data_IF_973231710547
#
_entry.id   IF_973231710547
#
_cell.length_a   1.000
_cell.length_b   1.000
_cell.length_c   1.000
_cell.angle_alpha   90.00
_cell.angle_beta   90.00
_cell.angle_gamma   90.00
#
_symmetry.space_group_name_H-M   'P 1'
#
loop_
_entity.id
_entity.type
_entity.pdbx_description
1 polymer ?
#
# COMPACT_ATOMS: atom_id res chain seq x y z
N UNK A 1 -5.81 7.64 -8.97
CA UNK A 1 -4.69 8.35 -8.07
C UNK A 1 -4.73 8.74 -6.57
N UNK A 2 -3.49 8.64 -5.91
CA UNK A 2 -3.42 8.95 -4.67
C UNK A 2 -2.22 9.73 -4.28
N UNK A 3 -1.57 10.10 -3.23
CA UNK A 3 -0.65 11.28 -2.78
C UNK A 3 -0.33 10.27 -1.60
N UNK A 4 1.22 9.89 -1.93
CA UNK A 4 2.10 9.07 -1.07
C UNK A 4 3.05 9.78 -0.16
N UNK A 5 3.88 11.19 -0.77
CA UNK A 5 4.37 11.81 0.08
C UNK A 5 4.18 13.32 -0.01
N UNK A 6 3.57 13.57 1.05
CA UNK A 6 3.56 15.63 0.94
C UNK A 6 4.81 16.35 1.94
N UNK A 7 4.75 17.54 1.60
CA UNK A 7 5.37 18.24 2.63
C UNK A 7 4.62 18.73 3.83
N UNK A 8 3.60 18.92 3.47
CA UNK A 8 2.39 18.86 4.80
C UNK A 8 1.95 17.79 5.02
N UNK A 9 0.99 17.52 6.10
CA UNK A 9 0.34 16.33 6.54
C UNK A 9 -1.17 16.29 5.89
N UNK A 10 -1.91 17.93 5.77
CA UNK A 10 -3.06 17.84 5.48
C UNK A 10 -2.81 17.80 4.13
N UNK A 11 -1.95 18.09 3.34
CA UNK A 11 -1.88 17.36 1.86
C UNK A 11 -2.71 15.77 1.66
N UNK A 12 -2.38 14.93 2.47
CA UNK A 12 -2.51 13.73 2.36
C UNK A 12 -4.55 13.72 2.40
N UNK A 13 -4.72 14.19 3.56
CA UNK A 13 -6.13 14.25 3.91
C UNK A 13 -6.97 15.22 2.30
N UNK A 14 -6.23 16.19 2.01
CA UNK A 14 -6.73 16.48 0.56
C UNK A 14 -6.79 15.70 -0.77
N UNK A 15 -5.63 15.34 -0.67
CA UNK A 15 -5.52 14.55 -2.22
C UNK A 15 -5.81 12.96 -1.90
N UNK A 16 -5.89 12.42 -0.78
CA UNK A 16 -6.71 11.02 -0.99
C UNK A 16 -7.83 10.71 -0.64
N UNK A 17 -8.24 11.63 0.49
CA UNK A 17 -9.72 11.64 0.85
C UNK A 17 -11.02 12.83 -0.01
N UNK A 18 -10.33 14.17 0.08
CA UNK A 18 -11.11 15.33 -0.15
C UNK A 18 -11.67 14.80 -1.48
N UNK A 19 -10.49 14.89 -2.45
CA UNK A 19 -10.99 14.91 -3.93
C UNK A 19 -11.37 13.37 -4.52
N UNK A 20 -11.26 12.37 -3.39
CA UNK A 20 -11.85 10.74 -3.84
C UNK A 20 -13.33 10.92 -3.58
N UNK A 21 -13.45 11.82 -2.45
CA UNK A 21 -15.16 12.01 -1.98
C UNK A 21 -15.46 13.16 -3.07
N UNK A 22 -15.27 14.08 -3.48
CA UNK A 22 -15.76 15.21 -4.51
C UNK A 22 -16.23 14.16 -5.74
N UNK A 23 -14.66 13.79 -6.25
CA UNK A 23 -15.12 12.96 -7.45
C UNK A 23 -16.11 11.81 -7.60
N UNK A 24 -16.54 11.30 -6.33
CA UNK A 24 -17.74 10.14 -6.05
C UNK A 24 -18.69 10.99 -6.10
N UNK A 25 -18.71 11.74 -5.77
CA UNK A 25 -19.83 12.49 -4.98
C UNK A 25 -20.60 13.39 -7.01
N UNK A 26 -19.21 13.98 -7.76
CA UNK A 26 -19.63 14.24 -8.87
C UNK A 26 -20.47 12.95 -9.91
N UNK A 27 -19.66 12.28 -9.75
CA UNK A 27 -20.38 10.94 -10.16
C UNK A 27 -21.77 10.66 -10.31
N UNK A 28 -22.43 10.39 -8.64
CA UNK A 28 -23.88 10.21 -8.12
C UNK A 28 -24.31 11.48 -8.64
N UNK A 29 -23.98 12.75 -8.69
CA UNK A 29 -24.94 13.90 -8.95
C UNK A 29 -25.04 14.02 -10.21
N UNK A 30 -24.76 13.51 -11.16
CA UNK A 30 -24.18 13.44 -12.82
C UNK A 30 -25.41 12.20 -13.27
N UNK A 31 -25.57 11.34 -12.31
CA UNK A 31 -26.13 10.07 -12.62
C UNK A 31 -25.23 9.41 -13.88
N UNK A 32 -23.88 9.40 -13.46
CA UNK A 32 -23.02 9.01 -13.82
C UNK A 32 -22.19 7.80 -13.51
N UNK A 33 -22.66 7.29 -12.41
CA UNK A 33 -22.32 6.01 -11.49
C UNK A 33 -21.73 4.82 -12.35
N UNK A 34 -20.32 4.31 -12.05
CA UNK A 34 -19.57 3.39 -13.07
C UNK A 34 -20.30 2.38 -12.77
N UNK A 35 -20.11 0.78 -13.82
CA UNK A 35 -20.52 -0.34 -13.19
C UNK A 35 -19.92 -1.10 -12.03
N UNK A 36 -18.14 -0.65 -11.81
CA UNK A 36 -17.33 -0.83 -10.72
C UNK A 36 -16.47 0.54 -10.68
N UNK A 37 -16.27 0.70 -9.40
CA UNK A 37 -15.43 1.59 -8.92
C UNK A 37 -14.34 0.64 -8.27
N UNK A 38 -12.91 0.98 -8.67
CA UNK A 38 -11.52 0.45 -7.74
C UNK A 38 -10.84 1.16 -7.20
N UNK A 39 -10.89 1.49 -6.19
CA UNK A 39 -10.19 2.06 -5.14
C UNK A 39 -8.74 1.18 -4.73
N UNK A 40 -7.70 1.73 -4.67
CA UNK A 40 -6.69 1.21 -4.65
C UNK A 40 -6.28 2.18 -3.04
N UNK A 41 -6.41 1.12 -1.84
CA UNK A 41 -5.96 1.68 -0.51
C UNK A 41 -4.37 1.21 0.24
N UNK A 42 -4.19 1.17 0.92
CA UNK A 42 -3.17 0.44 1.47
C UNK A 42 -3.23 -0.01 2.54
N UNK A 43 -1.93 -1.30 2.89
CA UNK A 43 -2.18 -2.04 4.37
C UNK A 43 -1.69 -0.92 5.08
N UNK A 44 -1.25 0.15 5.27
CA UNK A 44 -0.99 1.37 6.22
C UNK A 44 -1.62 2.11 7.13
N UNK A 45 -3.68 1.64 6.51
CA UNK A 45 -4.60 1.97 7.47
C UNK A 45 -4.50 1.18 8.87
N UNK A 46 -3.67 -0.34 8.56
CA UNK A 46 -4.06 -1.11 9.77
C UNK A 46 -2.93 -0.30 11.24
N UNK A 47 -1.52 0.34 10.44
CA UNK A 47 -0.47 0.77 11.17
C UNK A 47 0.06 -0.77 12.38
N UNK A 48 0.96 -0.45 13.08
CA UNK A 48 1.80 -1.61 13.60
C UNK A 48 0.85 -1.97 14.89
N UNK A 49 -0.47 -2.65 14.41
CA UNK A 49 -1.08 -3.16 15.36
C UNK A 49 -0.86 -4.74 15.86
N UNK A 50 0.22 -4.86 15.43
CA UNK A 50 0.13 -6.61 15.78
C UNK A 50 1.95 -6.31 16.47
N UNK A 51 2.67 -5.69 16.35
CA UNK A 51 4.13 -5.06 16.86
C UNK A 51 4.46 -6.02 18.04
N UNK A 52 3.83 -6.81 19.09
CA UNK A 52 4.19 -7.31 19.85
C UNK A 52 4.32 -8.79 19.54
N UNK A 53 3.65 -9.41 18.60
CA UNK A 53 4.09 -11.04 18.05
C UNK A 53 3.89 -11.07 16.49
N UNK A 54 3.96 -9.92 16.46
CA UNK A 54 4.00 -10.40 14.68
C UNK A 54 2.99 -11.05 13.55
N UNK A 55 1.94 -11.42 14.49
CA UNK A 55 0.65 -11.68 13.97
C UNK A 55 0.47 -11.29 12.38
N UNK A 56 0.13 -11.83 11.69
CA UNK A 56 -0.52 -11.72 10.42
C UNK A 56 -1.57 -10.65 10.14
N UNK A 57 -1.79 -9.46 9.90
CA UNK A 57 -2.93 -8.61 10.01
C UNK A 57 -4.42 -9.29 9.18
N UNK A 58 -4.99 -9.58 9.71
CA UNK A 58 -6.49 -10.08 9.09
C UNK A 58 -7.88 -8.85 8.84
N UNK A 59 -8.74 -9.52 8.00
CA UNK A 59 -9.87 -8.79 7.57
C UNK A 59 -10.54 -8.32 9.09
N UNK A 60 -10.70 -8.68 10.30
CA UNK A 60 -11.02 -9.27 11.34
C UNK A 60 -10.73 -7.78 12.33
N UNK A 61 -9.52 -7.49 12.22
CA UNK A 61 -8.78 -6.47 12.84
C UNK A 61 -8.92 -5.36 12.63
N UNK A 62 -9.02 -4.35 13.61
CA UNK A 62 -9.55 -3.04 13.89
C UNK A 62 -8.18 -2.57 12.98
N UNK A 63 -9.07 -1.35 12.42
CA UNK A 63 -7.76 -0.41 11.34
C UNK A 63 -7.33 0.75 12.24
N UNK A 64 -6.07 0.71 12.96
CA UNK A 64 -5.63 1.66 13.23
C UNK A 64 -3.87 2.62 12.71
N UNK A 65 -4.44 3.49 12.02
CA UNK A 65 -3.20 4.25 11.09
C UNK A 65 -2.28 4.55 12.03
N UNK A 66 -0.82 4.93 12.27
CA UNK A 66 -0.19 5.99 12.73
C UNK A 66 -0.12 6.98 12.18
N UNK A 67 0.12 6.92 10.77
CA UNK A 67 0.72 7.70 9.65
C UNK A 67 -0.53 8.61 9.35
N UNK A 68 -0.48 9.93 8.53
CA UNK A 68 -1.09 10.97 7.81
C UNK A 68 -1.87 10.32 6.66
N UNK A 69 -0.58 9.60 5.93
CA UNK A 69 -1.03 9.11 5.19
C UNK A 69 -2.46 7.44 5.15
N UNK A 70 -1.81 6.56 6.27
CA UNK A 70 -2.85 5.65 6.61
C UNK A 70 -4.17 6.36 7.06
N UNK A 71 -4.12 7.62 7.77
CA UNK A 71 -5.43 8.09 8.21
C UNK A 71 -6.61 8.29 6.92
N UNK A 72 -5.56 9.29 5.64
CA UNK A 72 -6.07 9.64 5.12
C UNK A 72 -7.08 8.59 4.00
N UNK A 73 -6.35 7.66 3.84
CA UNK A 73 -6.56 6.21 3.35
C UNK A 73 -7.93 5.55 3.95
N UNK A 74 -7.69 5.49 5.25
CA UNK A 74 -8.75 4.88 6.08
C UNK A 74 -9.53 5.66 5.66
N UNK A 75 -10.03 7.02 5.93
CA UNK A 75 -11.24 8.28 5.62
C UNK A 75 -12.17 7.62 4.51
N UNK A 76 -10.89 7.42 3.51
CA UNK A 76 -11.37 7.31 2.10
C UNK A 76 -12.50 5.77 1.91
N UNK A 77 -11.70 4.75 3.13
CA UNK A 77 -12.18 3.62 2.68
C UNK A 77 -14.11 3.23 3.23
N UNK A 78 -13.51 4.25 5.03
CA UNK A 78 -14.83 4.49 5.50
C UNK A 78 -16.47 5.16 4.63
N UNK A 79 -15.60 6.52 4.05
CA UNK A 79 -16.79 7.30 2.99
C UNK A 79 -17.06 6.20 1.81
N UNK A 80 -16.30 5.29 1.37
CA UNK A 80 -16.93 4.48 0.16
C UNK A 80 -17.50 3.28 0.14
N UNK A 81 -17.32 2.64 1.77
CA UNK A 81 -18.44 1.85 2.32
C UNK A 81 -19.38 1.78 2.81
N UNK A 82 -19.53 3.57 2.99
CA UNK A 82 -20.46 4.32 3.43
C UNK A 82 -21.45 4.28 2.64
N UNK A 83 -21.48 4.05 1.29
CA UNK A 83 -22.11 3.97 0.27
C UNK A 83 -23.04 2.44 -0.22
N UNK A 84 -23.88 2.42 0.09
CA UNK A 84 -24.45 1.00 -0.37
C UNK A 84 -25.11 1.05 -1.85
N UNK A 85 -24.44 1.92 -2.31
CA UNK A 85 -25.87 1.96 -3.82
C UNK A 85 -24.61 2.37 -4.72
N UNK A 86 -23.26 2.81 -4.02
CA UNK A 86 -21.95 2.85 -4.87
C UNK A 86 -21.17 1.73 -4.99
N UNK A 87 -20.62 1.07 -6.36
CA UNK A 87 -20.56 -0.47 -6.42
C UNK A 87 -18.37 -0.18 -6.28
N UNK A 88 -17.88 -0.29 -5.18
CA UNK A 88 -16.82 0.13 -4.71
C UNK A 88 -15.94 -1.29 -5.08
N UNK A 89 -14.92 -1.49 -5.40
CA UNK A 89 -14.06 -2.75 -4.79
C UNK A 89 -12.37 -2.12 -4.03
N UNK A 90 -12.15 -2.53 -2.88
CA UNK A 90 -11.08 -1.75 -2.50
C UNK A 90 -10.15 -2.73 -2.62
N UNK A 91 -8.78 -2.77 -3.10
CA UNK A 91 -7.15 -3.12 -2.73
C UNK A 91 -6.76 -2.53 -1.59
N UNK A 92 -6.36 -3.31 -0.52
CA UNK A 92 -5.59 -2.71 0.63
C UNK A 92 -3.55 -3.65 -0.07
N UNK A 93 -2.69 -3.11 -0.89
CA UNK A 93 -1.83 -3.68 -1.37
C UNK A 93 -0.47 -3.23 0.16
N UNK A 94 0.01 -4.38 0.14
CA UNK A 94 1.60 -3.92 0.54
C UNK A 94 2.54 -3.09 -0.14
N UNK A 95 4.07 -3.06 0.23
CA UNK A 95 4.70 -2.67 -0.74
C UNK A 95 4.82 -2.97 -1.89
N UNK A 96 4.45 -1.89 -2.46
CA UNK A 96 4.18 -2.55 -4.49
C UNK A 96 5.70 -1.52 -5.09
N UNK A 97 6.04 -2.97 -5.68
CA UNK A 97 7.93 -3.13 -6.00
C UNK A 97 7.30 -2.69 -7.63
N UNK A 98 8.22 -2.68 -8.61
CA UNK A 98 8.34 -2.74 -9.86
C UNK A 98 9.18 -1.76 -10.52
N UNK A 99 8.86 -1.52 -11.91
CA UNK A 99 9.51 -0.57 -12.94
C UNK A 99 9.10 1.15 -12.41
N UNK A 100 9.52 2.08 -12.38
CA UNK A 100 9.67 3.30 -11.73
C UNK A 100 9.29 3.60 -10.26
N UNK A 101 9.32 2.47 -9.64
CA UNK A 101 9.51 2.99 -7.88
C UNK A 101 10.12 3.35 -7.64
N UNK A 102 10.59 4.22 -6.76
CA UNK A 102 11.75 4.66 -6.21
C UNK A 102 12.20 4.80 -5.23
N UNK A 103 11.59 4.10 -3.98
CA UNK A 103 12.31 4.17 -2.64
C UNK A 103 13.06 2.70 -2.68
N UNK A 104 12.23 1.75 -3.21
CA UNK A 104 13.11 0.63 -3.19
C UNK A 104 14.46 0.17 -4.32
N UNK A 105 14.19 1.39 -5.28
CA UNK A 105 15.26 1.62 -6.31
C UNK A 105 16.67 2.54 -5.60
N UNK A 106 16.24 3.46 -4.71
CA UNK A 106 17.08 3.84 -4.02
C UNK A 106 17.98 3.39 -3.10
N UNK A 107 17.17 2.26 -2.35
CA UNK A 107 17.91 1.08 -1.55
C UNK A 107 18.71 0.57 -2.42
N UNK A 108 18.25 -0.12 -3.26
CA UNK A 108 19.22 -0.56 -4.64
C UNK A 108 20.66 -0.17 -4.64
N UNK A 109 20.18 1.49 -5.21
CA UNK A 109 21.14 2.00 -5.64
C UNK A 109 22.33 2.37 -4.30
N UNK A 110 21.84 2.39 -2.80
CA UNK A 110 23.12 2.57 -2.27
C UNK A 110 23.70 1.15 -1.99
N UNK A 111 22.97 0.02 -1.86
CA UNK A 111 23.50 -1.28 -1.83
C UNK A 111 24.37 -1.60 -3.24
N UNK A 112 24.53 -1.36 -4.27
CA UNK A 112 25.43 -0.80 -5.63
C UNK A 112 26.16 0.08 -5.08
N UNK A 113 26.36 0.88 -4.09
CA UNK A 113 27.57 1.73 -3.69
C UNK A 113 28.04 1.50 -2.53
N UNK A 114 27.59 0.22 -1.81
CA UNK A 114 28.28 -0.44 -0.94
C UNK A 114 27.74 -0.02 0.42
N UNK A 115 26.47 0.30 0.38
CA UNK A 115 25.90 0.85 1.71
C UNK A 115 24.46 0.37 1.70
N UNK A 116 24.25 -0.65 3.03
CA UNK A 116 23.56 -1.05 3.62
C UNK A 116 22.53 -0.01 4.47
N UNK A 117 21.53 0.32 4.44
CA UNK A 117 21.09 0.92 5.84
C UNK A 117 19.36 0.03 6.19
N UNK A 118 19.77 -0.15 6.94
CA UNK A 118 18.62 -1.27 7.79
C UNK A 118 17.91 -0.13 8.89
N UNK A 119 16.66 0.53 8.84
CA UNK A 119 16.21 1.90 9.35
C UNK A 119 15.56 0.75 11.01
N UNK A 120 16.09 1.08 11.83
CA UNK A 120 16.18 0.60 13.17
C UNK A 120 16.24 -0.46 13.88
N UNK A 121 16.35 -0.66 15.42
CA UNK A 121 17.09 -1.81 15.61
C UNK A 121 15.96 -2.98 16.09
N UNK A 122 14.99 -2.85 15.67
CA UNK A 122 13.68 -3.80 16.08
C UNK A 122 13.38 -4.81 14.96
N UNK A 123 13.28 -5.81 14.67
CA UNK A 123 12.76 -7.19 13.93
C UNK A 123 11.56 -5.91 12.98
N UNK A 124 11.58 -5.91 11.75
CA UNK A 124 10.71 -5.52 10.71
C UNK A 124 10.00 -6.40 9.56
N UNK A 125 8.70 -6.93 9.72
CA UNK A 125 8.18 -8.19 9.12
C UNK A 125 7.89 -7.01 7.85
N UNK A 126 8.47 -7.62 6.37
CA UNK A 126 8.29 -6.79 5.34
C UNK A 126 6.91 -7.52 4.92
N UNK A 127 6.12 -7.08 3.88
CA UNK A 127 5.42 -7.63 2.52
C UNK A 127 5.06 -7.33 1.29
N UNK A 128 5.70 -7.44 0.37
CA UNK A 128 5.48 -6.74 -0.92
C UNK A 128 4.63 -7.52 -1.92
N UNK A 129 4.39 -6.94 -2.87
CA UNK A 129 3.47 -6.73 -4.18
C UNK A 129 4.04 -6.46 -5.31
N UNK A 130 4.27 -7.38 -6.30
CA UNK A 130 4.52 -6.93 -7.01
C UNK A 130 3.73 -6.12 -8.37
N UNK A 131 3.73 -5.04 -8.75
CA UNK A 131 2.92 -4.34 -9.70
C UNK A 131 2.03 -4.41 -10.70
N UNK A 132 2.80 -5.94 -11.29
CA UNK A 132 1.80 -6.39 -12.42
C UNK A 132 0.70 -7.25 -11.72
N UNK A 133 1.53 -7.97 -10.95
CA UNK A 133 0.48 -8.61 -10.05
C UNK A 133 -0.74 -8.22 -9.07
N UNK A 134 -0.55 -6.92 -9.04
CA UNK A 134 -1.75 -5.91 -8.46
C UNK A 134 -2.74 -5.45 -9.66
N UNK A 135 -2.01 -5.18 -10.41
CA UNK A 135 -2.70 -5.33 -11.89
C UNK A 135 -3.59 -5.98 -12.48
N UNK A 136 -2.71 -7.27 -11.98
CA UNK A 136 -3.76 -8.48 -12.78
C UNK A 136 -4.75 -8.84 -11.74
N UNK A 137 -4.79 -8.33 -9.98
CA UNK A 137 -5.57 -8.61 -9.09
C UNK A 137 -7.10 -7.60 -9.76
N UNK A 138 -6.56 -6.34 -9.91
CA UNK A 138 -7.63 -5.35 -10.33
C UNK A 138 -8.09 -5.63 -11.61
N UNK A 139 -7.54 -6.41 -12.34
CA UNK A 139 -7.78 -6.70 -14.43
C UNK A 139 -8.80 -7.98 -13.86
N UNK A 140 -8.92 -8.98 -12.84
CA UNK A 140 -9.53 -10.09 -12.19
C UNK A 140 -10.96 -9.74 -11.78
N UNK A 141 -10.83 -8.68 -10.92
CA UNK A 141 -11.94 -8.14 -10.06
C UNK A 141 -12.95 -7.58 -10.98
N UNK A 142 -12.35 -7.03 -11.81
CA UNK A 142 -13.16 -6.33 -13.38
C UNK A 142 -14.15 -7.12 -14.11
N UNK A 143 -12.79 -8.03 -14.65
CA UNK A 143 -13.33 -9.18 -15.10
C UNK A 143 -14.56 -9.72 -14.41
N UNK A 144 -14.85 -10.67 -13.10
CA UNK A 144 -15.55 -10.80 -12.56
C UNK A 144 -16.90 -9.93 -11.93
N UNK A 145 -16.74 -8.60 -12.32
CA UNK A 145 -17.28 -7.67 -11.73
C UNK A 145 -17.67 -7.74 -9.73
N UNK A 146 -16.43 -7.71 -9.47
CA UNK A 146 -17.00 -7.65 -8.02
C UNK A 146 -17.11 -6.16 -7.75
N UNK A 147 -18.12 -6.65 -6.21
CA UNK A 147 -18.40 -5.46 -5.67
C UNK A 147 -18.51 -5.44 -4.39
N UNK A 148 -18.40 -4.55 -3.69
CA UNK A 148 -18.41 -4.12 -2.12
C UNK A 148 -18.09 -5.07 -1.47
N UNK A 149 -16.51 -5.34 -1.53
CA UNK A 149 -15.42 -6.16 -1.39
C UNK A 149 -14.66 -5.33 -1.00
N UNK A 150 -13.32 -5.71 0.25
CA UNK A 150 -11.57 -5.12 0.34
C UNK A 150 -10.68 -6.35 0.35
N UNK A 151 -10.11 -6.18 -0.22
CA UNK A 151 -8.91 -7.69 -0.39
C UNK A 151 -7.32 -6.95 0.07
N UNK A 152 -6.68 -7.49 0.96
CA UNK A 152 -5.78 -7.43 0.98
C UNK A 152 -4.50 -8.15 -0.26
N UNK A 153 -3.53 -7.31 -0.44
CA UNK A 153 -2.91 -8.12 -1.92
C UNK A 153 -1.14 -7.85 -1.63
N UNK A 154 -0.56 -9.27 -1.71
CA UNK A 154 0.31 -9.22 -1.10
C UNK A 154 1.13 -10.76 -2.23
N UNK A 155 2.45 -10.86 -1.66
CA UNK A 155 2.99 -11.81 -2.55
C UNK A 155 2.95 -13.35 -1.95
N UNK A 156 1.89 -13.30 -0.79
CA UNK A 156 2.66 -14.23 0.36
C UNK A 156 3.17 -14.54 1.05
N UNK A 157 4.72 -13.82 0.93
CA UNK A 157 5.50 -13.90 1.62
C UNK A 157 5.77 -13.01 2.66
N UNK A 158 6.99 -13.36 4.13
CA UNK A 158 7.35 -12.53 4.64
C UNK A 158 8.28 -12.31 4.60
N UNK A 159 9.18 -11.02 4.65
CA UNK A 159 10.75 -10.77 4.16
C UNK A 159 10.61 -9.82 6.43
N UNK A 160 11.99 -10.27 6.71
CA UNK A 160 12.77 -9.32 7.40
C UNK A 160 13.18 -8.00 6.28
N UNK A 161 13.66 -7.06 7.37
CA UNK A 161 14.71 -6.05 6.31
C UNK A 161 16.20 -6.70 5.77
N UNK A 162 16.20 -7.60 6.61
CA UNK A 162 17.84 -8.12 6.28
C UNK A 162 17.28 -8.99 5.09
N UNK A 163 16.49 -10.00 4.58
CA UNK A 163 16.48 -10.93 3.80
C UNK A 163 16.09 -9.93 2.41
N UNK A 164 16.02 -8.54 2.73
CA UNK A 164 15.17 -7.94 1.32
C UNK A 164 16.38 -7.58 0.88
N UNK A 165 17.30 -6.71 1.96
CA UNK A 165 18.75 -6.13 1.68
C UNK A 165 19.57 -7.45 1.01
N UNK A 166 19.81 -8.74 1.25
CA UNK A 166 20.38 -9.85 1.13
C UNK A 166 19.82 -10.06 -0.69
N UNK A 167 18.69 -10.43 -0.79
CA UNK A 167 17.48 -10.20 -2.46
C UNK A 167 18.18 -9.58 -3.35
N UNK A 168 18.47 -8.13 -2.66
CA UNK A 168 18.82 -7.04 -3.64
C UNK A 168 20.65 -7.19 -3.59
N UNK A 169 21.16 -7.23 -2.81
CA UNK A 169 22.24 -7.76 -3.15
C UNK A 169 22.90 -8.62 -3.81
N UNK A 170 22.68 -9.87 -3.62
CA UNK A 170 22.52 -11.42 -4.71
C UNK A 170 22.63 -10.56 -6.37
N UNK A 171 21.07 -9.98 -6.49
CA UNK A 171 20.74 -9.53 -7.97
C UNK A 171 21.89 -8.22 -8.66
N UNK A 172 22.44 -7.84 -7.06
CA UNK A 172 23.56 -7.16 -7.80
C UNK A 172 24.87 -7.94 -8.06
N UNK A 173 25.21 -8.92 -8.06
CA UNK A 173 26.04 -9.85 -8.06
C UNK A 173 27.42 -9.70 -6.69
N UNK A 174 26.43 -9.48 -5.39
CA UNK A 174 27.02 -9.38 -4.02
C UNK A 174 28.22 -8.57 -4.04
N UNK A 175 27.60 -7.27 -4.11
CA UNK A 175 28.91 -6.31 -3.83
C UNK A 175 29.25 -6.53 -2.34
N UNK A 176 29.87 -6.24 -2.15
CA UNK A 176 30.40 -5.99 -0.11
C UNK A 176 29.93 -4.74 0.14
N UNK A 177 29.23 -4.54 1.12
CA UNK A 177 28.81 -3.25 1.47
C UNK A 177 29.03 -3.25 3.10
N UNK A 178 28.88 -2.19 3.76
CA UNK A 178 28.69 -1.49 4.86
C UNK A 178 27.51 -1.51 5.63
N UNK A 179 27.61 -2.07 6.19
CA UNK A 179 25.99 -1.72 7.31
C UNK A 179 25.91 -1.10 8.18
N UNK A 180 24.72 -0.26 7.75
CA UNK A 180 24.36 1.47 8.96
C UNK A 180 23.25 0.93 9.38
N UNK A 181 22.98 1.09 10.89
CA UNK A 181 21.19 0.25 11.56
C UNK A 181 21.25 2.34 12.06
#
# INVERSE_FOLDING_TARGET
>A
AGVTKCRHKDEFDKGNYVYTRNFVEALRTLDMVPRQFVYISSLSIFGPIHEDNYAPISERDTAMPNTAYGVSKLKSEHYLQSLNDFPTVIFRPTGVYGPRERDYFLMAKSIKQHIDFAPGFKRQDLTFIYVRDLVQAVYLAIEHGVRQRAYFVSDGNVYSSRTFSDLIQKELGNPWVIHIK
#
